data_IF_795488896945
#
_entry.id   IF_795488896945
#
_cell.length_a   1.000
_cell.length_b   1.000
_cell.length_c   1.000
_cell.angle_alpha   90.00
_cell.angle_beta   90.00
_cell.angle_gamma   90.00
#
_symmetry.space_group_name_H-M   'P 1'
#
loop_
_entity.id
_entity.type
_entity.pdbx_description
1 polymer ?
#
# COMPACT_ATOMS: atom_id res chain seq x y z
N UNK A 1 83.50 20.67 5.43
CA UNK A 1 82.42 21.18 5.59
C UNK A 1 80.63 20.62 4.58
N UNK A 2 81.17 19.90 3.87
CA UNK A 2 79.95 19.93 2.65
C UNK A 2 79.09 18.66 2.84
N UNK A 3 79.52 17.66 3.51
CA UNK A 3 78.87 16.52 3.86
C UNK A 3 77.61 16.80 4.89
N UNK A 4 77.91 17.31 5.79
CA UNK A 4 77.13 17.65 7.04
C UNK A 4 75.41 18.65 6.72
N UNK A 5 75.45 19.31 5.72
CA UNK A 5 74.38 20.54 5.12
C UNK A 5 74.13 19.30 4.31
N UNK A 6 74.12 18.34 3.22
CA UNK A 6 73.22 17.57 2.42
C UNK A 6 72.58 16.47 4.01
N UNK A 7 73.26 15.82 4.71
CA UNK A 7 72.31 14.78 5.84
C UNK A 7 71.42 15.32 6.25
N UNK A 8 71.61 16.49 6.83
CA UNK A 8 70.44 17.84 7.22
C UNK A 8 69.06 17.94 6.09
N UNK A 9 69.73 18.34 5.02
CA UNK A 9 68.91 18.58 3.96
C UNK A 9 67.93 17.55 3.65
N UNK A 10 68.32 15.99 3.69
CA UNK A 10 68.16 14.73 2.99
C UNK A 10 66.79 14.60 4.25
N UNK A 11 66.86 14.61 5.96
CA UNK A 11 66.29 14.12 6.97
C UNK A 11 65.29 15.23 6.99
N UNK A 12 65.50 16.36 6.71
CA UNK A 12 64.28 17.58 7.14
C UNK A 12 63.09 17.26 5.63
N UNK A 13 63.48 17.03 4.74
CA UNK A 13 63.12 16.55 3.49
C UNK A 13 62.16 15.22 3.43
N UNK A 14 62.64 13.87 4.31
CA UNK A 14 61.99 12.48 5.01
C UNK A 14 61.24 13.26 5.86
N UNK A 15 61.09 13.86 6.85
CA UNK A 15 59.99 14.46 7.80
C UNK A 15 59.45 15.08 7.63
N UNK A 16 59.38 15.63 6.45
CA UNK A 16 58.09 16.71 5.47
C UNK A 16 57.10 16.25 4.88
N UNK A 17 57.77 15.35 4.25
CA UNK A 17 57.35 13.85 3.47
C UNK A 17 56.74 13.22 4.59
N UNK A 18 56.95 12.68 5.30
CA UNK A 18 56.06 11.60 6.91
C UNK A 18 55.18 12.70 7.65
N UNK A 19 55.32 14.25 7.55
CA UNK A 19 54.54 14.88 7.98
C UNK A 19 53.02 15.16 6.83
N UNK A 20 53.45 15.10 6.01
CA UNK A 20 52.79 15.46 4.97
C UNK A 20 51.73 14.07 4.52
N UNK A 21 52.46 12.88 4.80
CA UNK A 21 51.38 11.70 4.53
C UNK A 21 50.55 11.23 5.90
N UNK A 22 50.74 12.01 6.83
CA UNK A 22 49.94 11.56 8.27
C UNK A 22 48.43 12.70 8.23
N UNK A 23 49.08 13.56 7.37
CA UNK A 23 47.97 14.89 6.97
C UNK A 23 46.85 14.12 6.06
N UNK A 24 47.10 13.27 5.52
CA UNK A 24 46.47 12.71 4.52
C UNK A 24 45.66 11.66 4.89
N UNK A 25 46.01 10.94 5.97
CA UNK A 25 45.31 9.47 6.40
C UNK A 25 43.74 10.11 7.82
N UNK A 26 43.83 11.62 7.79
CA UNK A 26 42.56 11.76 8.77
C UNK A 26 41.24 12.36 8.22
N UNK A 27 41.20 12.08 6.79
CA UNK A 27 39.75 12.07 6.01
C UNK A 27 38.32 10.68 6.01
N UNK A 28 38.81 10.37 7.35
CA UNK A 28 37.91 9.57 7.79
C UNK A 28 36.86 10.31 7.81
N UNK A 29 35.39 10.89 7.18
CA UNK A 29 34.42 11.20 7.67
C UNK A 29 33.99 11.06 9.22
N UNK A 30 34.10 11.56 10.20
CA UNK A 30 33.35 11.56 11.38
C UNK A 30 31.84 11.35 11.23
N UNK A 31 31.52 10.27 10.84
CA UNK A 31 30.21 9.67 11.03
C UNK A 31 29.90 10.02 12.98
N UNK A 32 28.96 11.42 12.77
CA UNK A 32 28.43 11.46 13.94
C UNK A 32 27.83 10.26 14.84
N UNK A 33 28.17 9.88 16.03
CA UNK A 33 27.79 8.33 16.09
C UNK A 33 26.18 9.19 16.35
N UNK A 34 24.90 8.49 15.06
CA UNK A 34 23.60 8.15 15.25
C UNK A 34 23.44 8.07 16.90
N UNK A 35 22.73 9.13 17.57
CA UNK A 35 22.18 8.60 19.14
C UNK A 35 21.54 7.63 18.41
N UNK A 36 21.30 6.48 18.89
CA UNK A 36 21.14 4.82 18.82
C UNK A 36 19.20 5.34 19.64
N UNK A 37 18.62 6.13 20.06
CA UNK A 37 18.04 6.42 20.72
C UNK A 37 16.45 7.55 20.25
N UNK A 38 16.81 7.78 18.81
CA UNK A 38 16.18 8.62 18.34
C UNK A 38 15.84 7.81 17.04
N UNK A 39 14.54 6.96 16.24
CA UNK A 39 14.61 6.79 14.83
C UNK A 39 13.89 7.94 14.26
N UNK A 40 14.04 8.50 13.33
CA UNK A 40 13.70 9.45 11.95
C UNK A 40 12.83 8.81 11.01
N UNK A 41 11.54 8.68 10.73
CA UNK A 41 10.80 7.94 9.63
C UNK A 41 10.07 8.47 8.68
N UNK A 42 10.60 8.86 7.78
CA UNK A 42 10.10 9.04 6.46
C UNK A 42 9.19 8.63 5.63
N UNK A 43 7.59 8.48 5.97
CA UNK A 43 6.67 8.11 5.28
C UNK A 43 6.30 9.00 4.04
N UNK A 44 5.99 7.90 2.89
CA UNK A 44 5.89 8.72 1.62
C UNK A 44 4.85 8.17 0.97
N UNK A 45 3.27 8.46 0.80
CA UNK A 45 2.25 8.11 0.17
C UNK A 45 1.95 8.83 -1.25
N UNK A 46 1.35 7.78 -1.99
CA UNK A 46 1.66 8.13 -3.60
C UNK A 46 0.27 9.31 -3.69
N UNK A 47 -1.00 9.35 -2.60
CA UNK A 47 -1.43 10.59 -3.04
C UNK A 47 -2.37 10.52 -1.21
N UNK A 48 -3.27 11.72 -0.95
CA UNK A 48 -3.53 11.80 0.05
C UNK A 48 -5.19 11.88 0.34
N UNK A 49 -5.48 11.65 -1.04
CA UNK A 49 -7.43 11.25 -1.57
C UNK A 49 -7.43 9.94 -0.98
N UNK A 50 -6.64 8.83 -0.54
CA UNK A 50 -6.91 7.86 -0.49
C UNK A 50 -7.33 7.24 1.16
N UNK A 51 -8.62 6.94 1.23
CA UNK A 51 -9.04 6.85 2.57
C UNK A 51 -8.15 5.65 3.45
N UNK A 52 -8.19 4.70 2.64
CA UNK A 52 -7.38 3.09 3.23
C UNK A 52 -5.93 3.84 3.56
N UNK A 53 -5.30 4.32 2.68
CA UNK A 53 -3.79 4.57 2.72
C UNK A 53 -3.92 5.72 4.32
N UNK A 54 -4.65 6.51 4.26
CA UNK A 54 -4.48 7.34 5.48
C UNK A 54 -5.08 7.08 6.48
N UNK A 55 -5.95 5.80 6.47
CA UNK A 55 -6.17 5.19 8.07
C UNK A 55 -5.12 4.39 8.16
N UNK A 56 -4.72 3.83 7.16
CA UNK A 56 -3.50 3.01 7.56
C UNK A 56 -2.00 3.92 8.21
N UNK A 57 -1.65 5.08 7.32
CA UNK A 57 -0.87 6.11 7.93
C UNK A 57 -1.07 6.58 9.70
N UNK A 58 -2.45 7.11 9.63
CA UNK A 58 -2.71 6.97 10.97
C UNK A 58 -2.30 6.26 12.27
N UNK A 59 -3.17 4.44 11.98
CA UNK A 59 -2.65 3.88 12.74
C UNK A 59 -0.67 3.52 12.49
N UNK A 60 -0.35 3.60 11.61
CA UNK A 60 1.18 3.28 11.93
C UNK A 60 1.94 4.48 12.47
N UNK A 61 1.27 5.60 12.78
CA UNK A 61 1.74 7.10 13.90
C UNK A 61 1.80 6.66 15.07
N UNK A 62 0.39 5.64 15.30
CA UNK A 62 -0.23 5.47 16.68
C UNK A 62 0.50 3.77 17.06
N UNK A 63 1.02 3.45 16.40
CA UNK A 63 1.76 2.06 16.81
C UNK A 63 3.20 2.66 16.86
N UNK A 64 3.60 3.43 16.06
CA UNK A 64 5.18 4.16 16.66
C UNK A 64 5.13 4.74 17.87
N UNK A 65 3.97 5.45 18.43
CA UNK A 65 3.53 6.20 19.32
C UNK A 65 4.21 5.29 20.82
N UNK A 66 3.39 4.02 20.34
CA UNK A 66 3.48 3.03 21.68
C UNK A 66 4.70 2.33 21.62
N UNK A 67 5.62 2.13 20.65
CA UNK A 67 7.14 1.85 21.15
C UNK A 67 8.27 3.20 21.49
N UNK A 68 7.42 4.15 21.58
CA UNK A 68 8.27 5.00 22.63
C UNK A 68 8.44 4.68 24.34
N UNK A 69 9.96 5.17 24.32
CA UNK A 69 9.86 4.83 25.97
C UNK A 69 10.66 6.36 26.43
N UNK A 70 10.86 6.12 27.57
CA UNK A 70 11.81 7.28 27.99
C UNK A 70 13.18 7.60 27.22
N UNK A 71 13.99 6.36 27.00
CA UNK A 71 15.05 6.24 26.30
C UNK A 71 15.02 6.09 24.92
N UNK A 72 14.22 5.97 24.24
CA UNK A 72 13.80 5.81 22.67
C UNK A 72 12.38 6.69 22.08
N UNK A 73 12.99 7.39 21.49
CA UNK A 73 11.98 8.26 20.78
C UNK A 73 12.20 7.88 18.88
N UNK A 74 10.34 8.02 18.78
CA UNK A 74 10.42 8.02 17.46
C UNK A 74 9.53 9.35 16.50
N UNK A 75 10.38 10.02 15.58
CA UNK A 75 10.16 11.20 15.01
C UNK A 75 9.57 10.44 13.53
N UNK A 76 8.06 10.83 13.32
CA UNK A 76 7.30 10.60 11.95
C UNK A 76 7.25 11.46 11.34
N UNK A 77 7.68 11.96 9.59
CA UNK A 77 7.52 12.47 8.77
C UNK A 77 6.69 12.06 7.77
N UNK A 78 5.51 12.67 7.59
CA UNK A 78 4.51 11.92 6.29
C UNK A 78 4.46 13.03 5.50
N UNK A 79 4.57 12.81 4.09
CA UNK A 79 4.57 13.70 3.05
C UNK A 79 3.37 12.59 1.78
N UNK A 80 3.13 13.44 0.72
CA UNK A 80 2.73 12.94 -0.02
C UNK A 80 2.68 12.75 -1.53
N UNK A 81 3.00 12.23 -2.22
CA UNK A 81 3.50 12.27 -3.85
C UNK A 81 2.50 13.25 -4.79
N UNK A 82 1.39 13.79 -4.46
CA UNK A 82 0.18 14.02 -4.97
C UNK A 82 -0.31 13.25 -6.63
N UNK A 83 0.08 11.87 -6.56
CA UNK A 83 -0.03 10.98 -7.79
C UNK A 83 1.43 11.23 -8.89
N UNK A 84 1.85 11.70 -8.37
CA UNK A 84 2.91 12.19 -9.45
C UNK A 84 4.51 11.06 -9.22
N UNK A 85 5.39 10.81 -9.31
CA UNK A 85 6.50 9.71 -9.96
C UNK A 85 7.69 10.85 -9.27
N UNK A 86 7.31 11.45 -9.95
CA UNK A 86 9.04 12.92 -10.29
C UNK A 86 8.27 14.00 -8.73
N UNK A 87 7.19 13.92 -8.42
CA UNK A 87 7.19 14.69 -7.35
C UNK A 87 7.78 14.15 -6.04
N UNK A 88 6.88 12.74 -5.88
CA UNK A 88 7.68 11.40 -4.99
C UNK A 88 9.50 11.58 -4.79
N UNK A 89 9.80 11.55 -5.91
CA UNK A 89 11.00 11.41 -6.01
C UNK A 89 12.04 12.18 -5.20
N UNK A 90 11.10 13.50 -5.44
CA UNK A 90 11.97 14.60 -4.77
C UNK A 90 11.67 15.00 -3.36
N UNK A 91 10.50 14.29 -2.83
CA UNK A 91 10.25 14.65 -1.49
C UNK A 91 11.04 13.42 -0.70
N UNK A 92 11.45 11.94 -1.59
CA UNK A 92 12.26 11.08 -0.49
C UNK A 92 13.76 11.79 -0.30
N UNK A 93 14.04 12.38 -1.94
CA UNK A 93 15.92 12.96 -1.13
C UNK A 93 15.66 14.13 -0.32
N UNK A 94 14.54 14.95 -0.12
CA UNK A 94 14.41 15.96 1.09
C UNK A 94 14.10 14.91 2.56
N UNK A 95 13.12 13.58 2.50
CA UNK A 95 13.69 12.98 3.50
C UNK A 95 14.81 12.33 3.84
N UNK A 96 15.92 12.25 2.69
CA UNK A 96 16.85 11.42 2.87
C UNK A 96 18.14 12.71 3.29
N UNK A 97 17.70 14.34 3.07
CA UNK A 97 18.55 15.20 3.37
C UNK A 97 18.05 15.65 4.92
N UNK A 98 16.52 15.47 5.19
CA UNK A 98 16.65 15.83 6.69
C UNK A 98 17.04 15.32 7.87
N UNK A 99 17.35 13.52 7.17
CA UNK A 99 18.42 12.47 7.90
C UNK A 99 17.22 11.46 8.82
N UNK A 100 16.16 11.20 7.81
CA UNK A 100 15.35 9.87 8.02
C UNK A 100 16.70 8.73 7.95
N UNK A 101 16.32 8.43 9.08
CA UNK A 101 17.10 6.69 8.99
C UNK A 101 16.13 5.25 8.52
N UNK A 102 14.96 5.09 8.01
CA UNK A 102 14.15 4.32 7.56
C UNK A 102 13.36 5.21 6.44
N UNK A 103 12.77 4.80 5.39
CA UNK A 103 12.05 5.05 4.49
C UNK A 103 10.88 4.32 4.64
N UNK A 104 9.58 4.59 4.35
CA UNK A 104 8.47 3.64 4.07
C UNK A 104 7.57 4.32 2.95
N UNK A 105 7.47 3.92 1.78
CA UNK A 105 7.34 4.38 0.48
C UNK A 105 6.09 3.68 0.17
N UNK A 106 4.81 4.42 -0.16
CA UNK A 106 3.70 3.71 -0.93
C UNK A 106 3.91 4.39 -2.78
N UNK A 107 4.33 3.80 -3.12
CA UNK A 107 4.52 3.93 -4.66
C UNK A 107 3.93 4.55 -5.81
N UNK A 108 3.79 5.68 -6.27
CA UNK A 108 3.00 6.51 -7.16
C UNK A 108 3.44 5.15 -8.22
N UNK A 109 4.37 5.11 -8.81
CA UNK A 109 4.22 3.68 -9.98
C UNK A 109 5.44 2.98 -9.65
N UNK A 110 4.66 1.43 -9.42
CA UNK A 110 5.57 0.54 -8.79
C UNK A 110 6.40 -0.07 -9.46
N UNK A 111 6.33 0.01 -11.23
CA UNK A 111 7.10 0.04 -11.88
C UNK A 111 8.36 1.03 -12.19
N UNK A 112 8.42 1.87 -11.21
CA UNK A 112 9.80 3.21 -11.68
C UNK A 112 10.30 3.55 -9.74
N UNK A 113 10.65 2.22 -9.30
CA UNK A 113 11.53 2.53 -7.71
C UNK A 113 12.13 3.11 -7.98
N UNK A 114 13.57 3.02 -9.05
CA UNK A 114 14.77 2.78 -9.33
C UNK A 114 15.23 4.01 -9.13
N UNK A 115 15.50 5.09 -9.41
CA UNK A 115 15.80 6.54 -8.40
C UNK A 115 15.40 6.54 -6.87
N UNK A 116 14.12 6.48 -6.24
CA UNK A 116 14.23 6.35 -4.74
C UNK A 116 15.25 5.02 -4.29
N UNK A 117 15.38 3.97 -4.87
CA UNK A 117 16.20 2.86 -4.81
C UNK A 117 17.73 3.21 -4.33
N UNK A 118 17.78 3.86 -5.44
CA UNK A 118 18.87 4.35 -5.63
C UNK A 118 19.83 5.45 -4.61
N UNK A 119 18.62 6.68 -4.31
CA UNK A 119 19.10 7.73 -3.82
C UNK A 119 19.49 6.97 -1.96
N UNK A 120 18.18 6.31 -1.83
CA UNK A 120 18.15 5.48 -0.39
C UNK A 120 19.31 4.45 -0.18
N UNK A 121 20.00 3.78 -1.17
CA UNK A 121 20.93 3.17 -1.82
C UNK A 121 22.70 3.75 -0.88
N UNK A 122 22.61 5.02 -1.62
CA UNK A 122 23.80 5.71 -1.55
C UNK A 122 24.08 6.20 -0.03
N UNK A 123 22.88 6.42 0.88
CA UNK A 123 22.89 6.75 1.79
C UNK A 123 22.93 5.50 3.00
N UNK A 124 22.84 4.84 2.62
CA UNK A 124 22.56 3.43 3.46
C UNK A 124 21.31 3.23 4.15
N UNK A 125 20.22 4.21 3.64
CA UNK A 125 18.93 4.20 4.32
C UNK A 125 17.96 2.90 3.96
N UNK A 126 17.49 2.18 4.46
CA UNK A 126 16.27 1.08 4.37
C UNK A 126 15.27 1.63 4.06
N UNK A 127 14.66 1.23 2.84
CA UNK A 127 13.45 1.29 2.48
C UNK A 127 12.22 -0.20 2.25
N UNK A 128 11.50 0.36 3.21
CA UNK A 128 9.74 -0.44 3.58
C UNK A 128 8.74 0.16 2.50
N UNK A 129 8.30 -0.57 1.22
CA UNK A 129 7.90 -0.24 0.49
C UNK A 129 6.09 -0.80 1.21
N UNK A 130 5.33 -0.23 1.08
CA UNK A 130 4.08 -0.93 1.33
C UNK A 130 2.51 -0.43 0.56
N UNK A 131 1.57 -0.93 0.59
CA UNK A 131 0.35 -1.25 -0.34
C UNK A 131 0.98 -1.54 -1.53
N UNK A 132 1.59 -0.70 -2.53
CA UNK A 132 1.65 -1.18 -3.97
C UNK A 132 3.07 -1.72 -4.02
N UNK A 133 3.31 -3.04 -3.96
CA UNK A 133 4.75 -3.84 -4.20
C UNK A 133 5.48 -3.59 -5.42
N UNK A 134 6.05 -3.51 -5.28
CA UNK A 134 7.42 -3.23 -6.68
C UNK A 134 7.57 -4.43 -6.86
N UNK A 135 8.45 -4.42 -8.73
CA UNK A 135 8.42 -5.80 -8.90
C UNK A 135 9.26 -6.22 -8.06
N UNK A 136 9.44 -7.39 -8.17
CA UNK A 136 10.28 -8.46 -7.40
C UNK A 136 11.77 -8.17 -7.59
N UNK A 137 12.18 -7.96 -8.80
CA UNK A 137 13.36 -7.41 -9.30
C UNK A 137 13.94 -6.39 -8.74
N UNK A 138 13.28 -5.35 -8.53
CA UNK A 138 13.49 -3.98 -7.77
C UNK A 138 13.74 -4.06 -6.50
N UNK A 139 12.80 -5.09 -5.72
CA UNK A 139 12.92 -5.77 -4.08
C UNK A 139 14.18 -6.40 -3.96
N UNK A 140 14.70 -6.90 -5.23
CA UNK A 140 15.81 -8.28 -5.15
C UNK A 140 17.27 -7.43 -5.09
N UNK A 141 17.14 -6.16 -5.34
CA UNK A 141 18.48 -5.19 -6.21
C UNK A 141 19.26 -4.58 -4.74
N UNK A 142 18.56 -4.56 -3.58
CA UNK A 142 19.84 -4.30 -2.08
C UNK A 142 18.61 -4.83 -1.03
N UNK A 143 19.63 -5.28 -0.38
CA UNK A 143 19.49 -6.08 1.03
C UNK A 143 19.05 -5.49 2.19
N UNK A 144 18.59 -4.07 2.02
CA UNK A 144 17.88 -3.16 2.76
C UNK A 144 16.54 -2.59 2.28
N UNK A 145 15.75 -3.49 1.34
CA UNK A 145 14.93 -3.30 0.50
C UNK A 145 14.07 -4.24 1.36
N UNK A 146 12.59 -3.75 1.61
CA UNK A 146 11.15 -4.60 2.79
C UNK A 146 10.35 -4.32 1.65
N UNK A 147 9.31 -4.91 1.78
CA UNK A 147 7.69 -4.72 1.29
C UNK A 147 6.72 -5.66 3.01
N UNK A 148 5.81 -5.05 2.62
CA UNK A 148 4.31 -4.72 3.72
C UNK A 148 3.48 -4.61 3.02
N UNK A 149 2.18 -5.67 2.94
CA UNK A 149 1.28 -5.04 1.50
C UNK A 149 0.31 -6.35 2.16
N UNK A 150 -0.51 -6.91 1.18
CA UNK A 150 -1.28 -8.30 0.66
C UNK A 150 -1.18 -8.67 -0.08
N UNK A 151 -1.78 -10.00 -0.86
CA UNK A 151 -1.91 -10.91 -2.03
C UNK A 151 -3.16 -10.18 -2.43
N UNK A 152 -2.98 -9.57 -4.00
CA UNK A 152 -4.46 -8.79 -4.39
C UNK A 152 -4.99 -10.25 -5.30
N UNK A 153 -4.16 -11.33 -5.33
CA UNK A 153 -5.00 -12.70 -6.11
C UNK A 153 -5.95 -13.24 -5.41
N UNK A 154 -5.47 -13.04 -3.96
CA UNK A 154 -5.88 -13.63 -2.70
C UNK A 154 -7.39 -12.94 -2.39
N UNK A 155 -7.41 -11.47 -2.79
CA UNK A 155 -8.55 -10.51 -2.55
C UNK A 155 -10.02 -10.77 -3.39
N UNK A 156 -9.09 -11.04 -4.94
CA UNK A 156 -10.19 -11.21 -5.60
C UNK A 156 -11.01 -12.45 -5.86
N UNK A 157 -10.20 -13.74 -5.73
CA UNK A 157 -10.65 -14.95 -4.93
C UNK A 157 -11.51 -14.95 -3.77
N UNK A 158 -11.48 -14.37 -3.15
CA UNK A 158 -12.68 -14.15 -1.64
C UNK A 158 -13.48 -13.62 -2.13
N UNK A 159 -13.43 -12.28 -3.11
CA UNK A 159 -14.86 -11.17 -3.63
C UNK A 159 -15.28 -11.95 -4.66
N UNK A 160 -14.96 -13.08 -5.63
CA UNK A 160 -15.33 -14.09 -6.30
C UNK A 160 -16.00 -14.87 -5.32
N UNK A 161 -15.56 -15.76 -4.30
CA UNK A 161 -16.46 -16.76 -3.00
C UNK A 161 -17.39 -16.18 -2.70
N UNK A 162 -16.98 -14.97 -1.87
CA UNK A 162 -18.62 -14.49 -1.13
C UNK A 162 -19.60 -13.77 -2.10
N UNK A 163 -19.69 -13.28 -2.96
CA UNK A 163 -20.42 -13.04 -4.32
C UNK A 163 -21.02 -14.50 -4.77
N UNK A 164 -20.24 -15.51 -5.03
CA UNK A 164 -20.84 -16.90 -5.35
C UNK A 164 -21.97 -17.10 -4.51
N UNK A 165 -21.29 -17.13 -3.30
CA UNK A 165 -22.10 -17.84 -2.17
C UNK A 165 -23.33 -16.83 -2.01
N UNK A 166 -23.37 -15.86 -2.09
CA UNK A 166 -24.37 -14.49 -1.99
C UNK A 166 -25.56 -14.86 -2.92
N UNK A 167 -25.35 -15.13 -4.44
CA UNK A 167 -25.94 -15.63 -5.86
C UNK A 167 -27.02 -16.88 -5.42
N UNK A 168 -25.80 -17.86 -4.75
CA UNK A 168 -26.38 -19.05 -4.60
C UNK A 168 -27.66 -19.46 -3.77
N UNK A 169 -27.90 -18.37 -2.05
CA UNK A 169 -28.58 -17.77 -1.60
C UNK A 169 -29.77 -17.51 -2.08
N UNK A 170 -29.58 -16.29 -2.46
CA UNK A 170 -30.28 -15.65 -3.41
C UNK A 170 -30.65 -15.53 -4.82
N UNK A 171 -31.22 -16.03 -5.57
CA UNK A 171 -31.73 -16.45 -7.00
C UNK A 171 -32.62 -15.45 -7.17
N UNK A 172 -33.21 -14.82 -6.72
CA UNK A 172 -34.03 -13.56 -7.04
C UNK A 172 -33.09 -12.48 -7.79
N UNK A 173 -31.62 -12.03 -7.35
CA UNK A 173 -30.51 -11.56 -7.58
C UNK A 173 -30.92 -11.56 -9.88
N UNK A 174 -31.10 -12.78 -9.98
CA UNK A 174 -31.14 -12.83 -11.26
C UNK A 174 -32.80 -12.25 -11.73
N UNK A 175 -32.99 -10.86 -11.91
CA UNK A 175 -34.31 -10.24 -11.79
C UNK A 175 -35.27 -10.68 -13.40
N UNK A 176 -34.16 -10.88 -14.31
CA UNK A 176 -34.96 -11.07 -15.99
C UNK A 176 -34.97 -12.37 -15.99
N UNK A 177 -34.09 -13.66 -15.41
CA UNK A 177 -34.51 -14.74 -14.82
C UNK A 177 -34.00 -15.59 -16.49
N UNK A 178 -32.98 -15.33 -16.57
CA UNK A 178 -32.44 -16.03 -18.02
C UNK A 178 -31.62 -16.74 -17.23
N UNK A 179 -31.09 -16.76 -16.26
CA UNK A 179 -30.06 -18.30 -15.64
C UNK A 179 -28.92 -17.03 -15.92
N UNK A 180 -28.33 -15.99 -16.10
CA UNK A 180 -27.52 -15.47 -16.09
C UNK A 180 -26.98 -14.22 -15.32
N UNK A 181 -26.00 -13.33 -14.69
CA UNK A 181 -26.22 -12.08 -13.56
C UNK A 181 -25.80 -11.20 -14.64
N UNK A 182 -26.16 -10.39 -15.02
CA UNK A 182 -25.52 -8.75 -15.61
C UNK A 182 -24.88 -8.42 -14.58
N UNK A 183 -23.29 -8.17 -14.79
CA UNK A 183 -22.44 -7.07 -13.88
C UNK A 183 -22.06 -6.25 -14.77
N UNK A 184 -21.92 -5.34 -14.17
CA UNK A 184 -20.91 -3.98 -14.33
C UNK A 184 -19.54 -4.02 -13.21
N UNK A 185 -18.25 -3.81 -13.80
CA UNK A 185 -17.32 -3.65 -12.93
C UNK A 185 -16.15 -2.60 -12.79
N UNK A 186 -15.95 -2.17 -11.64
CA UNK A 186 -15.58 -0.97 -11.48
C UNK A 186 -14.14 -1.47 -11.07
N UNK A 187 -13.23 -0.90 -11.78
CA UNK A 187 -11.44 -1.18 -11.31
C UNK A 187 -11.14 -0.08 -11.09
N UNK A 188 -9.65 0.04 -10.48
CA UNK A 188 -9.15 0.79 -9.74
C UNK A 188 -8.45 1.25 -11.00
N UNK A 189 -7.09 1.88 -10.94
CA UNK A 189 -6.10 2.31 -11.64
C UNK A 189 -5.87 1.99 -12.95
N UNK A 190 -5.67 2.06 -13.90
CA UNK A 190 -5.67 1.63 -15.21
C UNK A 190 -3.98 1.13 -14.92
N UNK A 191 -3.75 -0.08 -15.15
CA UNK A 191 -2.40 -0.58 -14.97
C UNK A 191 -2.16 -1.26 -13.90
N UNK A 192 -2.96 -0.61 -12.47
CA UNK A 192 -2.44 -1.14 -11.48
C UNK A 192 -2.44 -2.68 -11.41
N UNK A 193 -1.27 -3.17 -10.54
CA UNK A 193 -0.87 -4.81 -10.47
C UNK A 193 -2.65 -5.43 -9.41
N UNK A 194 -3.06 -4.35 -8.31
CA UNK A 194 -4.33 -4.61 -7.19
C UNK A 194 -5.36 -4.89 -8.30
N UNK A 195 -5.36 -4.11 -9.33
CA UNK A 195 -6.93 -3.68 -9.95
C UNK A 195 -7.17 -4.54 -10.99
N UNK A 196 -5.84 -5.21 -11.69
CA UNK A 196 -6.00 -6.23 -12.91
C UNK A 196 -6.25 -7.63 -12.03
N UNK A 197 -5.26 -7.98 -10.82
CA UNK A 197 -5.10 -8.98 -10.34
C UNK A 197 -6.83 -9.02 -9.02
N UNK A 198 -7.61 -7.92 -8.80
CA UNK A 198 -8.73 -8.22 -8.52
C UNK A 198 -9.72 -8.66 -9.54
N UNK A 199 -9.64 -7.53 -10.38
CA UNK A 199 -10.38 -7.74 -11.36
C UNK A 199 -10.24 -9.15 -12.18
N UNK A 200 -9.44 -9.89 -12.28
CA UNK A 200 -9.00 -11.18 -13.15
C UNK A 200 -9.61 -12.41 -11.91
N UNK A 201 -9.09 -12.49 -10.78
CA UNK A 201 -9.16 -13.30 -10.11
C UNK A 201 -11.19 -13.79 -9.09
N UNK A 202 -11.39 -12.32 -9.53
CA UNK A 202 -12.96 -11.99 -8.55
C UNK A 202 -13.95 -13.03 -10.19
N UNK A 203 -13.57 -12.25 -11.17
CA UNK A 203 -14.58 -12.74 -12.24
C UNK A 203 -14.23 -14.15 -12.62
N UNK A 204 -12.82 -14.39 -12.66
CA UNK A 204 -12.47 -16.21 -12.57
C UNK A 204 -13.00 -16.85 -11.61
N UNK A 205 -13.03 -16.97 -10.25
CA UNK A 205 -13.66 -17.23 -8.77
C UNK A 205 -15.02 -17.50 -9.23
N UNK A 206 -16.14 -16.24 -9.62
CA UNK A 206 -17.18 -16.74 -10.13
C UNK A 206 -17.84 -17.94 -10.95
N UNK A 207 -17.04 -17.72 -12.05
CA UNK A 207 -17.00 -18.99 -13.11
C UNK A 207 -16.57 -20.24 -12.88
N UNK A 208 -15.69 -20.22 -11.88
CA UNK A 208 -15.22 -21.74 -11.35
C UNK A 208 -15.88 -21.90 -10.45
N UNK A 209 -16.99 -21.37 -9.64
CA UNK A 209 -18.13 -21.38 -8.97
C UNK A 209 -19.54 -21.67 -9.89
N UNK A 210 -19.65 -21.74 -10.96
CA UNK A 210 -20.58 -22.24 -12.04
C UNK A 210 -21.67 -20.66 -12.47
N UNK A 211 -20.99 -19.70 -11.81
CA UNK A 211 -22.16 -18.10 -11.95
C UNK A 211 -22.44 -17.73 -13.46
N UNK A 212 -23.25 -17.97 -14.26
CA UNK A 212 -23.22 -17.90 -16.00
C UNK A 212 -23.37 -16.13 -15.59
N UNK A 213 -22.01 -15.41 -16.41
CA UNK A 213 -22.19 -14.02 -16.11
C UNK A 213 -21.91 -13.27 -17.48
N UNK A 214 -22.88 -12.47 -17.92
CA UNK A 214 -22.72 -11.10 -18.79
C UNK A 214 -22.81 -10.07 -18.20
N UNK A 215 -21.43 -9.67 -18.74
CA UNK A 215 -20.53 -8.37 -18.42
C UNK A 215 -21.24 -7.52 -19.48
N UNK A 216 -22.38 -6.27 -18.59
CA UNK A 216 -22.48 -5.02 -19.12
C UNK A 216 -21.54 -3.81 -19.68
N UNK A 217 -20.64 -4.13 -18.92
CA UNK A 217 -19.77 -2.84 -18.50
C UNK A 217 -18.49 -2.88 -17.29
N UNK A 218 -17.50 -2.02 -18.16
CA UNK A 218 -15.99 -2.19 -17.22
C UNK A 218 -15.79 -1.28 -17.43
N UNK A 219 -15.75 -0.40 -15.92
CA UNK A 219 -14.92 1.31 -16.16
C UNK A 219 -14.21 1.11 -15.14
N UNK A 220 -13.08 2.27 -15.72
CA UNK A 220 -11.85 2.57 -14.38
C UNK A 220 -12.44 3.58 -13.76
N UNK A 221 -12.45 3.61 -12.78
CA UNK A 221 -12.71 4.72 -11.52
C UNK A 221 -11.64 5.69 -10.41
N UNK A 222 -10.66 4.72 -10.78
CA UNK A 222 -8.95 4.95 -10.43
C UNK A 222 -9.16 5.67 -8.40
N UNK A 223 -9.82 4.08 -7.66
CA UNK A 223 -10.24 3.97 -6.70
C UNK A 223 -10.65 5.34 -5.98
N UNK A 224 -11.49 6.31 -6.68
CA UNK A 224 -12.50 7.28 -6.21
C UNK A 224 -13.61 7.13 -5.89
N UNK A 225 -14.33 7.55 -4.93
CA UNK A 225 -16.16 7.30 -4.60
C UNK A 225 -16.66 8.76 -5.66
N UNK A 226 -16.22 9.44 -6.19
CA UNK A 226 -16.69 10.25 -6.95
C UNK A 226 -16.79 9.81 -8.18
N UNK A 227 -15.94 9.24 -8.58
CA UNK A 227 -15.62 8.73 -10.64
C UNK A 227 -16.65 7.86 -10.47
N UNK A 228 -16.26 7.16 -9.38
CA UNK A 228 -17.20 5.61 -9.82
C UNK A 228 -18.59 5.66 -9.69
N UNK A 229 -19.08 6.99 -8.66
CA UNK A 229 -20.40 7.33 -8.72
C UNK A 229 -21.04 7.92 -10.37
N UNK A 230 -20.22 8.90 -10.47
CA UNK A 230 -20.37 9.38 -12.19
C UNK A 230 -20.29 8.35 -12.78
N UNK A 231 -19.29 7.28 -13.24
CA UNK A 231 -19.65 5.94 -14.16
C UNK A 231 -20.74 5.32 -13.79
N UNK A 232 -21.00 4.76 -12.47
CA UNK A 232 -22.46 4.43 -12.27
C UNK A 232 -23.73 4.87 -12.22
N UNK A 233 -23.67 6.14 -12.87
CA UNK A 233 -25.26 7.17 -12.64
C UNK A 233 -24.94 6.95 -14.19
N UNK A 234 -24.25 7.38 -15.34
CA UNK A 234 -24.23 6.92 -16.35
C UNK A 234 -24.83 5.44 -17.09
N UNK A 235 -23.95 4.46 -16.06
CA UNK A 235 -24.58 2.74 -16.14
C UNK A 235 -25.50 2.75 -16.15
N UNK A 236 -26.78 3.25 -14.73
CA UNK A 236 -28.16 3.07 -14.75
C UNK A 236 -29.09 4.09 -15.75
N UNK A 237 -28.37 4.93 -16.33
CA UNK A 237 -28.72 5.18 -17.02
C UNK A 237 -28.88 4.80 -18.75
N UNK A 238 -27.78 4.20 -18.74
CA UNK A 238 -28.17 3.02 -19.82
C UNK A 238 -28.95 1.76 -20.21
N UNK A 239 -28.54 1.48 -18.95
CA UNK A 239 -28.90 -0.49 -18.63
C UNK A 239 -29.78 -0.37 -17.32
N UNK A 240 -30.06 0.71 -16.83
CA UNK A 240 -31.56 0.69 -15.60
C UNK A 240 -31.39 -0.33 -14.84
N UNK A 241 -32.38 -1.43 -14.73
CA UNK A 241 -32.52 -2.76 -13.75
C UNK A 241 -31.89 -3.74 -14.23
N UNK A 242 -31.44 -3.80 -15.54
CA UNK A 242 -30.37 -4.62 -16.39
C UNK A 242 -29.00 -4.95 -15.56
N UNK A 243 -28.54 -4.24 -14.65
CA UNK A 243 -27.71 -4.19 -13.58
C UNK A 243 -28.04 -4.94 -12.18
N UNK A 244 -27.43 -6.02 -12.26
CA UNK A 244 -27.93 -7.26 -11.29
C UNK A 244 -26.57 -7.09 -10.03
N UNK A 245 -25.36 -6.82 -10.20
CA UNK A 245 -24.36 -7.19 -9.70
C UNK A 245 -23.54 -6.44 -10.22
N UNK A 246 -22.73 -5.38 -9.37
CA UNK A 246 -21.83 -4.48 -9.42
C UNK A 246 -20.62 -5.10 -8.65
N UNK A 247 -19.59 -5.45 -9.42
CA UNK A 247 -18.27 -5.93 -8.47
C UNK A 247 -17.52 -4.78 -8.55
N UNK A 248 -16.48 -4.09 -7.43
CA UNK A 248 -15.76 -3.11 -7.47
C UNK A 248 -14.60 -3.44 -6.66
N UNK A 249 -13.75 -3.46 -7.38
CA UNK A 249 -12.12 -3.72 -6.71
C UNK A 249 -11.54 -2.90 -5.03
N UNK A 250 -12.48 -1.81 -4.94
CA UNK A 250 -12.04 -1.43 -3.68
C UNK A 250 -13.36 -0.71 -2.62
N UNK A 251 -13.72 -0.30 -1.81
CA UNK A 251 -14.73 -0.32 -0.87
C UNK A 251 -15.47 1.54 -1.59
N UNK A 252 -14.32 2.15 -1.67
CA UNK A 252 -14.81 3.99 -1.98
C UNK A 252 -15.82 3.99 -3.32
N UNK A 253 -15.21 3.23 -4.52
CA UNK A 253 -15.80 2.86 -5.85
C UNK A 253 -17.44 2.44 -5.56
N UNK A 254 -17.18 0.76 -4.33
CA UNK A 254 -18.65 0.35 -4.28
C UNK A 254 -19.14 1.64 -3.81
N UNK A 255 -18.81 2.13 -2.40
CA UNK A 255 -20.05 3.43 -2.17
C UNK A 255 -20.11 4.48 -3.08
N UNK A 256 -19.57 4.61 -4.17
CA UNK A 256 -19.54 5.06 -5.06
C UNK A 256 -20.83 4.82 -5.99
N UNK A 257 -20.98 3.97 -6.34
CA UNK A 257 -21.78 3.01 -7.01
C UNK A 257 -23.16 3.24 -5.92
N UNK A 258 -23.14 2.47 -4.77
CA UNK A 258 -24.18 2.52 -3.40
C UNK A 258 -24.94 4.90 -3.64
N UNK A 259 -24.01 5.17 -4.00
CA UNK A 259 -24.62 6.91 -4.05
C UNK A 259 -25.43 7.16 -5.31
N UNK A 260 -25.03 6.77 -6.49
CA UNK A 260 -25.41 6.84 -8.01
C UNK A 260 -26.74 5.84 -7.51
N UNK A 261 -27.08 4.79 -7.10
CA UNK A 261 -28.06 4.04 -6.96
C UNK A 261 -29.22 4.46 -6.20
N UNK A 262 -28.42 5.06 -4.94
CA UNK A 262 -29.43 6.44 -3.97
C UNK A 262 -29.94 7.17 -4.87
N UNK A 263 -28.95 8.04 -5.39
CA UNK A 263 -29.74 9.15 -6.32
C UNK A 263 -30.73 8.96 -7.88
N UNK A 264 -30.67 7.83 -7.94
CA UNK A 264 -31.28 7.08 -9.31
C UNK A 264 -32.69 6.78 -8.36
N UNK A 265 -33.50 6.77 -7.45
CA UNK A 265 -33.79 6.59 -6.20
C UNK A 265 -34.33 4.92 -6.57
N UNK A 266 -33.27 4.23 -6.62
CA UNK A 266 -34.22 2.88 -6.07
C UNK A 266 -33.88 2.56 -4.98
N UNK A 267 -34.97 0.74 -4.43
CA UNK A 267 -35.51 0.54 -3.40
C UNK A 267 -35.84 -0.58 -3.83
N UNK A 268 -35.43 -1.57 -2.51
CA UNK A 268 -35.43 -2.68 -2.93
C UNK A 268 -34.81 -3.87 -3.73
N UNK A 269 -35.59 -4.54 -4.55
CA UNK A 269 -35.34 -5.36 -6.02
C UNK A 269 -34.82 -4.77 -6.56
N UNK A 270 -34.97 -3.28 -6.91
CA UNK A 270 -34.25 -1.95 -7.86
C UNK A 270 -32.97 -2.19 -7.88
N UNK A 271 -32.61 -2.38 -6.54
CA UNK A 271 -31.15 -2.14 -6.03
C UNK A 271 -29.69 -3.02 -6.26
N UNK A 272 -29.17 -3.09 -7.13
CA UNK A 272 -28.17 -4.20 -7.40
C UNK A 272 -27.33 -4.55 -6.55
N UNK A 273 -27.05 -5.62 -6.24
CA UNK A 273 -26.32 -5.98 -5.21
C UNK A 273 -24.59 -5.97 -5.53
N UNK A 274 -23.80 -5.00 -4.70
CA UNK A 274 -22.83 -4.71 -4.48
C UNK A 274 -21.47 -4.84 -3.83
N UNK A 275 -20.41 -5.67 -4.06
CA UNK A 275 -19.08 -5.86 -3.09
C UNK A 275 -18.10 -5.30 -3.80
N UNK A 276 -17.53 -4.83 -2.52
CA UNK A 276 -16.15 -4.18 -2.55
C UNK A 276 -14.91 -4.74 -1.80
N UNK A 277 -14.17 -4.11 -1.62
CA UNK A 277 -12.81 -4.53 -1.02
C UNK A 277 -12.29 -3.70 -0.29
N UNK A 278 -11.44 -3.48 1.15
CA UNK A 278 -10.91 -3.46 1.89
C UNK A 278 -11.59 -3.16 3.25
N UNK A 279 -12.80 -3.12 3.49
CA UNK A 279 -13.16 -2.91 5.39
C UNK A 279 -13.43 -1.68 5.47
N UNK A 280 -13.56 -0.43 4.81
CA UNK A 280 -13.84 0.67 5.09
C UNK A 280 -14.73 1.23 5.81
N UNK A 281 -15.27 2.14 7.41
CA UNK A 281 -15.85 1.89 8.16
C UNK A 281 -17.22 2.28 7.28
N UNK A 282 -17.40 3.33 6.35
CA UNK A 282 -18.11 3.75 5.55
C UNK A 282 -19.03 2.02 4.96
N UNK A 283 -17.88 0.95 3.83
CA UNK A 283 -18.59 -0.04 3.98
C UNK A 283 -19.40 -1.02 4.82
N UNK A 284 -18.58 -0.97 5.59
CA UNK A 284 -19.00 -1.84 6.75
C UNK A 284 -20.79 -1.66 7.47
N UNK A 285 -20.83 -0.08 7.23
CA UNK A 285 -21.65 0.37 7.70
C UNK A 285 -23.02 0.53 6.57
N UNK A 286 -22.46 0.20 5.30
CA UNK A 286 -23.53 -0.22 3.86
C UNK A 286 -23.91 -1.25 3.93
N UNK A 287 -22.72 -2.70 4.48
CA UNK A 287 -23.37 -3.57 4.56
C UNK A 287 -24.49 -3.84 5.71
N UNK A 288 -24.31 -3.21 6.90
CA UNK A 288 -25.27 -3.54 8.07
C UNK A 288 -26.90 -2.89 7.25
N UNK A 289 -26.65 -1.51 7.10
CA UNK A 289 -27.48 -1.31 6.21
C UNK A 289 -28.33 -1.43 4.57
N UNK A 290 -27.60 -3.10 4.50
CA UNK A 290 -28.37 -3.48 3.59
C UNK A 290 -27.96 -3.12 1.95
N UNK A 291 -27.28 -2.02 1.98
CA UNK A 291 -26.69 -1.36 0.50
C UNK A 291 -25.53 -1.69 0.03
N UNK A 292 -24.89 -2.51 0.55
CA UNK A 292 -23.87 -3.82 0.18
C UNK A 292 -24.13 -4.85 0.35
N UNK A 293 -23.41 -5.92 -0.13
CA UNK A 293 -23.62 -7.40 0.52
C UNK A 293 -22.50 -7.94 0.92
N UNK A 294 -21.40 -7.36 1.22
CA UNK A 294 -20.31 -7.62 1.35
C UNK A 294 -19.13 -7.29 0.82
N UNK A 295 -17.99 -7.06 1.25
CA UNK A 295 -16.42 -6.49 1.22
C UNK A 295 -15.56 -7.72 1.76
N UNK A 296 -14.27 -7.08 0.99
CA UNK A 296 -12.65 -8.43 1.62
C UNK A 296 -12.33 -7.68 2.63
N UNK A 297 -12.02 -7.89 3.60
CA UNK A 297 -11.40 -6.78 4.80
C UNK A 297 -9.82 -6.66 4.74
N UNK A 298 -9.25 -5.56 4.24
CA UNK A 298 -7.75 -5.49 4.03
C UNK A 298 -7.29 -4.96 5.41
N UNK A 299 -6.44 -5.72 6.40
CA UNK A 299 -6.28 -5.03 7.65
C UNK A 299 -5.19 -4.22 7.60
N UNK A 300 -5.09 -2.98 7.84
CA UNK A 300 -4.91 -1.87 8.00
C UNK A 300 -4.26 -1.55 9.34
N UNK A 301 -5.01 -1.94 10.01
CA UNK A 301 -3.92 -2.09 11.71
C UNK A 301 -2.93 -3.07 11.32
N UNK A 302 -3.35 -4.15 10.74
CA UNK A 302 -1.79 -5.37 11.14
C UNK A 302 -0.80 -4.59 10.28
N UNK A 303 -0.87 -4.51 8.92
CA UNK A 303 -0.04 -3.71 8.02
C UNK A 303 0.47 -2.40 8.54
N UNK A 304 0.05 -1.93 8.89
CA UNK A 304 0.46 -0.65 10.19
C UNK A 304 1.36 -0.91 11.18
N UNK A 305 0.99 -1.82 11.53
CA UNK A 305 1.82 -2.57 13.16
C UNK A 305 3.08 -2.86 12.68
N UNK A 306 2.79 -3.93 11.60
CA UNK A 306 4.10 -4.73 11.01
C UNK A 306 5.24 -4.07 10.61
N UNK A 307 4.43 -2.52 9.68
CA UNK A 307 5.16 -2.01 9.18
C UNK A 307 6.28 -1.02 10.14
N UNK A 308 5.51 -1.00 11.12
CA UNK A 308 6.28 -0.19 12.76
C UNK A 308 7.12 -0.96 13.19
N UNK A 309 7.02 -1.97 13.57
CA UNK A 309 8.30 -3.13 14.01
C UNK A 309 8.86 -3.16 13.01
N UNK A 310 8.64 -3.51 11.86
CA UNK A 310 9.65 -4.03 10.98
C UNK A 310 11.05 -2.47 10.62
N UNK A 311 10.36 -1.26 10.87
CA UNK A 311 10.90 0.24 10.90
C UNK A 311 11.92 0.39 11.83
N UNK A 312 11.54 -0.41 13.34
CA UNK A 312 12.27 -0.18 14.68
C UNK A 312 13.36 -1.04 14.62
N UNK A 313 13.10 -2.20 13.94
CA UNK A 313 14.42 -3.36 13.57
C UNK A 313 15.38 -3.22 12.75
N UNK A 314 14.74 -2.53 11.26
CA UNK A 314 15.83 -2.20 10.58
C UNK A 314 16.54 -1.32 10.86
N UNK A 315 16.01 -0.14 11.78
CA UNK A 315 16.99 0.62 12.76
C UNK A 315 18.24 0.27 13.28
N UNK A 316 17.36 -0.38 14.00
CA UNK A 316 18.16 -1.04 15.68
C UNK A 316 19.78 -2.47 14.53
N UNK A 317 19.10 -2.54 13.55
CA UNK A 317 20.06 -3.91 13.25
C UNK A 317 19.49 -5.10 13.40
N UNK A 318 18.39 -5.28 14.05
CA UNK A 318 18.07 -6.62 15.01
C UNK A 318 17.41 -7.03 13.76
N UNK A 319 17.89 -9.13 13.87
CA UNK A 319 17.39 -9.67 12.75
C UNK A 319 16.25 -11.18 12.56
N UNK A 320 15.48 -10.58 14.31
CA UNK A 320 14.86 -11.40 15.20
C UNK A 320 13.32 -11.44 14.09
N UNK A 321 12.76 -10.06 14.18
CA UNK A 321 11.68 -9.66 13.15
C UNK A 321 11.93 -10.68 11.55
N UNK A 322 13.02 -9.71 11.09
CA UNK A 322 13.01 -10.32 10.00
C UNK A 322 13.35 -11.79 9.11
N UNK A 323 13.77 -12.39 10.36
CA UNK A 323 13.50 -14.20 10.23
C UNK A 323 12.52 -14.58 10.14
N UNK A 324 10.97 -13.53 10.01
CA UNK A 324 9.69 -14.58 10.20
C UNK A 324 9.14 -13.60 8.35
N UNK A 325 9.85 -12.74 7.96
CA UNK A 325 9.26 -12.32 6.35
C UNK A 325 9.44 -13.51 5.35
N UNK A 326 8.89 -13.13 4.57
CA UNK A 326 9.16 -14.22 3.76
C UNK A 326 10.04 -13.74 2.88
N UNK A 327 10.81 -14.66 2.16
CA UNK A 327 12.28 -14.85 1.25
C UNK A 327 13.10 -13.36 2.29
N UNK A 328 13.15 -13.13 3.31
CA UNK A 328 13.31 -12.44 4.39
C UNK A 328 13.18 -11.32 3.95
N UNK A 329 11.97 -10.89 3.16
CA UNK A 329 11.68 -9.00 2.47
C UNK A 329 10.35 -9.06 2.97
N UNK A 330 9.51 -10.08 3.37
CA UNK A 330 8.07 -9.78 3.03
C UNK A 330 7.15 -9.72 3.78
N UNK A 331 6.06 -8.95 4.10
CA UNK A 331 5.38 -9.53 5.05
C UNK A 331 4.14 -9.41 4.25
N UNK A 332 3.46 -10.10 4.84
CA UNK A 332 1.77 -10.39 3.51
C UNK A 332 1.07 -10.52 4.37
N UNK A 333 -0.17 -9.93 4.55
CA UNK A 333 -1.51 -9.69 5.41
C UNK A 333 -1.92 -10.59 4.91
N UNK A 334 -3.15 -11.07 6.37
CA UNK A 334 -4.56 -12.41 5.28
C UNK A 334 -5.48 -11.07 4.88
N UNK A 335 -6.25 -11.53 4.23
CA UNK A 335 -7.47 -10.80 4.10
C UNK A 335 -8.37 -11.57 4.74
N UNK A 336 -10.13 -10.92 4.98
CA UNK A 336 -10.98 -11.59 5.42
C UNK A 336 -12.26 -11.78 5.04
N UNK A 337 -12.89 -12.06 4.80
CA UNK A 337 -15.03 -11.61 4.16
C UNK A 337 -15.02 -11.46 5.26
N UNK A 338 -16.34 -10.42 4.36
CA UNK A 338 -17.33 -10.01 5.38
C UNK A 338 -18.20 -9.78 4.75
N UNK A 339 -19.45 -10.24 5.69
CA UNK A 339 -21.05 -9.72 4.93
C UNK A 339 -21.90 -9.70 6.13
N UNK A 340 -22.90 -10.07 5.87
CA UNK A 340 -23.74 -8.77 6.96
C UNK A 340 -24.18 -10.34 8.15
N UNK A 341 -23.56 -11.53 8.12
CA UNK A 341 -23.48 -12.23 9.49
C UNK A 341 -22.48 -11.97 10.15
N UNK A 342 -21.09 -11.18 9.74
CA UNK A 342 -20.07 -11.25 10.35
C UNK A 342 -19.61 -9.30 10.66
N UNK A 343 -19.95 -8.81 9.81
CA UNK A 343 -19.87 -7.37 10.01
C UNK A 343 -19.77 -6.34 11.16
N UNK A 344 -20.54 -7.08 11.70
CA UNK A 344 -20.69 -6.67 13.67
C UNK A 344 -18.93 -6.24 13.92
N UNK A 345 -18.54 -7.88 14.31
CA UNK A 345 -17.11 -7.97 14.68
C UNK A 345 -16.05 -6.85 14.37
N UNK A 346 -16.31 -6.33 12.99
CA UNK A 346 -15.52 -5.08 12.30
C UNK A 346 -15.78 -3.72 12.34
N UNK A 347 -17.16 -4.03 13.03
CA UNK A 347 -17.09 -2.36 13.82
C UNK A 347 -17.01 -2.10 14.94
N UNK A 348 -16.75 -3.03 15.72
CA UNK A 348 -16.86 -3.04 17.28
C UNK A 348 -14.85 -2.78 17.36
N UNK A 349 -13.95 -3.23 16.24
CA UNK A 349 -12.69 -2.53 16.16
C UNK A 349 -12.59 -1.32 16.16
#
# INVERSE_FOLDING_TARGET
MSKRNERNRKYKRVIAVTLMLTLLASGCGKEKPKSNNILRVGVVTYTQDDPFINAMTDKLKENFKEMESEDFKIIVSVKNGDDNQQDQNEIVEEMIDAGCDVLCVNLVDRTSPSRIIRMAKQESIPIIFFNREPVKEDIMQWEKLYYVGCDAEQSGVMQGEIVANYLKNHPEVDVNKDGKIQYVLLEGEAGHQDAISRTDYAVKTLIEHDVKLEKLSYQFADWNRGQAENRMTRLIQQYGKEIELVISNNDEMALGAVEACRKAGYRGNDWPVIFGIDGLEDALNAIKNGQMQGTVYNDNEDQASELAKLSVEVFRGDNKYRSQLTDGRYYVSEYRQVDEENVDEFLEK
#
